data_IF_894224570726
#
_entry.id   IF_894224570726
#
_cell.length_a   1.000
_cell.length_b   1.000
_cell.length_c   1.000
_cell.angle_alpha   90.00
_cell.angle_beta   90.00
_cell.angle_gamma   90.00
#
_symmetry.space_group_name_H-M   'P 1'
#
loop_
_entity.id
_entity.type
_entity.pdbx_description
1 polymer ?
#
# COMPACT_ATOMS: atom_id res chain seq x y z
N UNK A 1 5.53 15.37 18.25
CA UNK A 1 4.94 14.26 17.78
C UNK A 1 5.21 13.23 17.39
N UNK A 2 6.32 12.01 17.66
CA UNK A 2 7.07 11.24 16.74
C UNK A 2 6.20 10.07 17.31
N UNK A 3 5.77 9.17 16.10
CA UNK A 3 4.85 8.29 15.73
C UNK A 3 5.93 7.46 14.82
N UNK A 4 7.14 7.27 14.36
CA UNK A 4 7.93 6.34 13.92
C UNK A 4 8.66 5.10 14.46
N UNK A 5 7.98 3.90 15.00
CA UNK A 5 9.17 3.34 15.16
C UNK A 5 10.53 3.12 14.51
N UNK A 6 11.74 3.42 14.94
CA UNK A 6 13.10 3.36 14.18
C UNK A 6 13.50 2.48 12.80
N UNK A 7 12.07 1.89 12.24
CA UNK A 7 12.59 0.97 10.93
C UNK A 7 11.96 2.08 9.68
N UNK A 8 12.73 0.87 8.69
CA UNK A 8 11.48 1.82 7.17
C UNK A 8 10.33 1.76 7.04
N UNK A 9 10.03 2.89 6.42
CA UNK A 9 8.38 3.28 6.28
C UNK A 9 7.51 1.93 5.62
N UNK A 10 6.67 1.69 5.99
CA UNK A 10 6.12 0.70 5.74
C UNK A 10 5.47 0.54 4.70
N UNK A 11 5.33 0.07 3.57
CA UNK A 11 4.29 0.56 2.32
C UNK A 11 3.59 -0.51 1.47
N UNK A 12 2.41 -0.22 1.59
CA UNK A 12 1.52 -1.71 0.31
C UNK A 12 1.38 -0.90 -0.78
N UNK A 13 1.44 -1.56 -2.03
CA UNK A 13 1.46 -0.86 -3.54
C UNK A 13 -0.28 -1.83 -3.83
N UNK A 14 -1.02 -1.40 -4.29
CA UNK A 14 -2.26 -1.51 -4.64
C UNK A 14 -2.38 -1.08 -6.11
N UNK A 15 -2.12 -2.09 -7.36
CA UNK A 15 -2.34 -1.93 -8.35
C UNK A 15 -2.65 -3.64 -9.19
N UNK A 16 -3.65 -3.81 -10.30
CA UNK A 16 -3.90 -4.79 -10.81
C UNK A 16 -2.78 -5.60 -11.39
N UNK A 17 -1.53 -4.42 -12.19
CA UNK A 17 -0.21 -4.95 -12.96
C UNK A 17 0.80 -5.46 -12.06
N UNK A 18 0.73 -6.98 -11.73
CA UNK A 18 1.88 -7.13 -11.38
C UNK A 18 3.49 -6.49 -11.63
N UNK A 19 3.29 -6.84 -12.88
CA UNK A 19 4.61 -5.73 -13.56
C UNK A 19 5.26 -4.54 -12.82
N UNK A 20 4.08 -3.61 -12.64
CA UNK A 20 3.68 -2.35 -12.43
C UNK A 20 4.42 -2.40 -10.46
N UNK A 21 3.51 -3.40 -9.68
CA UNK A 21 4.21 -3.63 -8.78
C UNK A 21 5.35 -3.69 -8.51
N UNK A 22 5.78 -4.22 -9.23
CA UNK A 22 7.30 -4.94 -8.94
C UNK A 22 8.52 -3.98 -9.54
N UNK A 23 8.16 -3.05 -10.77
CA UNK A 23 8.94 -1.85 -11.14
C UNK A 23 9.22 -0.99 -10.04
N UNK A 24 7.73 -0.65 -9.33
CA UNK A 24 8.03 0.41 -7.91
C UNK A 24 8.89 -0.60 -6.92
N UNK A 25 8.83 -1.65 -6.86
CA UNK A 25 9.09 -1.99 -5.33
C UNK A 25 10.79 -2.20 -5.96
N UNK A 26 11.29 -2.77 -7.03
CA UNK A 26 12.85 -2.45 -7.02
C UNK A 26 13.42 -0.82 -7.13
N UNK A 27 12.86 -0.26 -7.79
CA UNK A 27 13.20 1.43 -7.87
C UNK A 27 12.89 1.79 -6.31
N UNK A 28 11.97 1.49 -5.53
CA UNK A 28 11.91 1.70 -3.61
C UNK A 28 13.35 1.33 -3.27
N UNK A 29 13.54 -0.19 -3.39
CA UNK A 29 13.88 -0.82 -3.28
C UNK A 29 15.88 -0.28 -2.51
N UNK A 30 16.52 0.63 -3.68
CA UNK A 30 17.24 1.20 -3.57
C UNK A 30 17.42 1.78 -2.42
N UNK A 31 16.42 2.25 -1.45
CA UNK A 31 16.46 3.00 -0.44
C UNK A 31 16.07 2.62 0.90
N UNK A 32 16.76 2.39 1.87
CA UNK A 32 16.99 1.47 3.09
C UNK A 32 15.96 2.53 4.07
N UNK A 33 15.13 3.57 3.75
CA UNK A 33 14.35 4.28 4.37
C UNK A 33 12.21 3.64 4.37
N UNK A 34 12.43 2.86 3.09
CA UNK A 34 11.38 2.61 2.58
C UNK A 34 11.08 1.18 2.37
N UNK A 35 10.34 0.03 2.55
CA UNK A 35 10.16 -1.29 2.31
C UNK A 35 8.75 -0.98 2.14
N UNK A 36 8.51 -1.66 0.41
CA UNK A 36 7.73 -2.07 -0.13
C UNK A 36 7.24 -3.49 1.11
N UNK A 37 6.19 -3.61 1.82
CA UNK A 37 5.85 -4.71 2.74
C UNK A 37 4.93 -5.90 1.96
N UNK A 38 4.02 -5.33 1.40
CA UNK A 38 2.96 -6.03 0.44
C UNK A 38 2.62 -5.72 -0.99
N UNK A 39 1.98 -6.19 -1.71
CA UNK A 39 0.81 -5.86 -3.08
C UNK A 39 0.16 -6.63 -3.01
N UNK A 40 -1.14 -5.86 -3.45
CA UNK A 40 -2.68 -6.41 -3.38
C UNK A 40 -3.12 -5.70 -4.85
N UNK A 41 -4.13 -6.96 -5.40
CA UNK A 41 -4.32 -6.59 -7.21
C UNK A 41 -6.02 -6.10 -6.64
N UNK A 42 -6.83 -6.25 -5.55
CA UNK A 42 -7.80 -6.05 -5.08
C UNK A 42 -8.42 -5.70 -4.03
N UNK A 43 -9.16 -4.93 -3.55
CA UNK A 43 -9.96 -4.51 -2.35
C UNK A 43 -10.05 -5.50 -1.07
N UNK A 44 -10.37 -7.19 -1.30
CA UNK A 44 -10.00 -8.17 -0.39
C UNK A 44 -8.70 -8.55 -0.41
N UNK A 45 -7.83 -8.22 -0.87
CA UNK A 45 -6.28 -8.65 -0.97
C UNK A 45 -5.83 -7.28 -0.07
N UNK A 46 -6.00 -6.40 -0.11
CA UNK A 46 -5.53 -5.13 0.04
C UNK A 46 -6.24 -5.31 1.89
N UNK A 47 -7.61 -5.65 2.26
CA UNK A 47 -7.89 -5.48 3.22
C UNK A 47 -7.08 -6.76 4.31
N UNK A 48 -6.14 -8.23 3.85
CA UNK A 48 -5.72 -9.07 4.36
C UNK A 48 -4.13 -8.06 4.95
N UNK A 49 -3.72 -7.74 3.21
CA UNK A 49 -2.56 -7.00 3.80
C UNK A 49 -2.51 -6.29 4.36
N UNK A 50 -3.34 -4.95 4.90
CA UNK A 50 -3.52 -4.01 6.32
C UNK A 50 -4.06 -4.82 7.60
N UNK A 51 -4.33 -6.27 7.76
CA UNK A 51 -4.15 -6.91 8.93
C UNK A 51 -2.58 -7.65 9.27
N UNK A 52 -2.40 -8.11 8.02
CA UNK A 52 -0.94 -8.73 8.44
C UNK A 52 0.04 -7.65 8.45
N UNK A 53 0.15 -6.91 7.62
CA UNK A 53 1.19 -5.71 7.74
C UNK A 53 1.38 -4.66 8.19
N UNK A 54 0.47 -4.26 8.74
CA UNK A 54 0.21 -2.77 9.70
C UNK A 54 0.86 -1.87 8.95
N UNK A 55 0.75 -1.34 7.52
CA UNK A 55 1.52 -0.40 6.94
C UNK A 55 2.11 1.22 7.10
N UNK A 56 2.65 2.17 7.26
CA UNK A 56 2.06 3.11 7.45
C UNK A 56 1.70 4.00 5.95
N UNK A 57 2.27 3.83 4.52
CA UNK A 57 1.74 4.16 3.82
C UNK A 57 0.97 3.25 2.46
N UNK A 58 0.06 3.60 2.02
CA UNK A 58 -0.82 2.71 0.82
C UNK A 58 -0.71 3.96 -0.50
N UNK A 59 0.43 2.80 -1.16
CA UNK A 59 -0.37 3.28 -2.90
C UNK A 59 -1.23 2.84 -3.28
N UNK A 60 -1.93 3.39 -4.57
CA UNK A 60 -3.08 2.70 -4.95
C UNK A 60 -3.70 3.43 -6.13
N UNK A 61 -2.99 2.73 -7.33
CA UNK A 61 -3.86 3.15 -8.48
C UNK A 61 -5.06 3.24 -8.51
N UNK A 62 -5.45 4.79 -9.09
CA UNK A 62 -6.59 5.19 -9.00
C UNK A 62 -7.56 4.02 -10.66
N UNK A 63 -6.66 3.19 -11.50
CA UNK A 63 -7.15 2.62 -12.33
C UNK A 63 -7.94 1.39 -11.82
N UNK A 64 -7.44 0.92 -10.27
CA UNK A 64 -7.76 -0.18 -9.82
C UNK A 64 -8.96 -0.89 -9.88
N UNK A 65 -10.26 0.14 -9.40
CA UNK A 65 -11.74 0.15 -10.10
C UNK A 65 -11.97 1.37 -10.50
N UNK A 66 -12.63 1.87 -11.30
CA UNK A 66 -13.15 2.95 -12.40
C UNK A 66 -14.13 3.45 -11.19
N UNK A 67 -14.93 2.97 -10.50
CA UNK A 67 -16.11 3.73 -9.29
C UNK A 67 -15.31 3.55 -8.13
N UNK A 68 -13.96 3.06 -7.34
CA UNK A 68 -13.80 3.16 -5.91
C UNK A 68 -12.90 3.18 -5.53
N UNK A 69 -11.57 3.80 -6.22
CA UNK A 69 -10.46 4.75 -5.55
C UNK A 69 -10.17 5.26 -4.02
N UNK A 70 -11.33 6.25 -4.60
CA UNK A 70 -11.23 7.68 -3.53
C UNK A 70 -12.31 6.43 -1.97
N UNK A 71 -13.64 5.82 -2.71
CA UNK A 71 -14.33 5.43 -1.76
C UNK A 71 -13.70 4.51 -0.97
N UNK A 72 -12.57 3.58 -1.54
CA UNK A 72 -11.65 2.37 -0.51
C UNK A 72 -10.92 3.34 0.53
N UNK A 73 -10.36 4.77 0.07
CA UNK A 73 -10.16 5.61 0.93
C UNK A 73 -10.66 6.46 1.86
N UNK A 74 -12.23 6.63 1.41
CA UNK A 74 -12.98 6.92 2.46
C UNK A 74 -13.34 6.15 3.47
N UNK A 75 -13.31 4.65 2.95
CA UNK A 75 -13.34 3.46 3.66
C UNK A 75 -12.66 3.23 5.08
N UNK A 76 -11.18 3.77 4.28
CA UNK A 76 -9.88 3.04 5.20
C UNK A 76 -10.18 4.25 6.28
N UNK A 77 -10.55 5.64 6.00
CA UNK A 77 -10.62 6.76 6.87
C UNK A 77 -11.61 6.81 7.61
N UNK A 78 -12.50 6.04 7.28
CA UNK A 78 -13.91 5.77 8.77
C UNK A 78 -12.99 4.15 9.69
N UNK A 79 -12.05 3.88 9.05
CA UNK A 79 -11.45 2.32 9.96
C UNK A 79 -10.24 2.81 10.87
N UNK A 80 -9.78 3.62 11.10
CA UNK A 80 -8.65 4.27 11.32
C UNK A 80 -8.35 5.40 11.89
#
# INVERSE_FOLDING_TARGET
>A
MSLRDDGPVRVVLVDRSAIFRNAVSAGIHRNSAVRVVAGASSAAELRSALLEHHPEVIVVDLGLERNDAIRLIQQLRQLY
#
